data_IF_192262802709
#
_entry.id   IF_192262802709
#
_cell.length_a   1.000
_cell.length_b   1.000
_cell.length_c   1.000
_cell.angle_alpha   90.00
_cell.angle_beta   90.00
_cell.angle_gamma   90.00
#
_symmetry.space_group_name_H-M   'P 1'
#
loop_
_entity.id
_entity.type
_entity.pdbx_description
1 polymer ?
#
# COMPACT_ATOMS: atom_id res chain seq x y z
N UNK A 1 -18.83 -3.60 19.45
CA UNK A 1 -18.58 -3.01 18.38
C UNK A 1 -17.41 -2.69 17.17
N UNK A 2 -17.62 -2.96 16.26
CA UNK A 2 -16.47 -2.80 15.28
C UNK A 2 -15.86 -1.59 14.78
N UNK A 3 -14.89 -1.28 15.11
CA UNK A 3 -13.90 -0.06 15.05
C UNK A 3 -13.08 -0.29 13.58
N UNK A 4 -13.09 0.61 12.72
CA UNK A 4 -12.54 0.55 11.38
C UNK A 4 -11.14 0.99 11.84
N UNK A 5 -9.73 0.72 11.44
CA UNK A 5 -8.68 1.29 11.11
C UNK A 5 -8.14 1.40 9.69
N UNK A 6 -8.34 2.63 9.12
CA UNK A 6 -7.87 3.29 8.05
C UNK A 6 -6.38 3.74 8.29
N UNK A 7 -5.51 3.63 7.59
CA UNK A 7 -4.88 3.86 7.29
C UNK A 7 -4.53 4.84 5.78
N UNK A 8 -4.16 5.66 5.84
CA UNK A 8 -4.16 6.83 4.96
C UNK A 8 -2.68 7.09 4.23
N UNK A 9 -2.00 6.34 3.14
CA UNK A 9 -0.44 6.51 3.09
C UNK A 9 -0.43 6.76 1.39
N UNK A 10 -0.27 7.80 0.81
CA UNK A 10 0.47 7.85 -0.50
C UNK A 10 1.66 6.90 -0.64
N UNK A 11 1.17 6.28 -1.94
CA UNK A 11 2.12 5.44 -2.91
C UNK A 11 3.46 6.33 -2.89
N UNK A 12 4.49 5.62 -2.16
CA UNK A 12 5.77 6.34 -2.48
C UNK A 12 6.12 5.99 -3.97
N UNK A 13 6.92 7.14 -4.49
CA UNK A 13 7.73 7.18 -5.37
C UNK A 13 9.14 7.31 -5.91
N UNK A 14 9.91 6.07 -6.54
CA UNK A 14 11.06 6.11 -6.38
C UNK A 14 11.69 6.49 -7.76
N UNK A 15 12.57 7.43 -7.78
CA UNK A 15 13.53 7.97 -8.29
C UNK A 15 14.50 7.10 -9.68
N UNK A 16 14.53 6.49 -10.06
CA UNK A 16 15.41 5.23 -10.65
C UNK A 16 16.28 6.23 -11.67
N UNK A 17 17.87 6.24 -11.75
CA UNK A 17 18.32 6.96 -12.76
C UNK A 17 18.41 6.27 -14.28
N UNK A 18 18.13 4.84 -14.44
CA UNK A 18 18.31 4.11 -15.78
C UNK A 18 16.43 4.09 -16.05
N UNK A 19 15.73 4.51 -15.13
CA UNK A 19 14.04 4.12 -15.40
C UNK A 19 13.12 4.97 -15.31
N UNK A 20 13.44 6.30 -15.09
CA UNK A 20 12.44 7.46 -14.53
C UNK A 20 11.92 7.14 -13.20
N UNK A 21 11.08 8.04 -12.77
CA UNK A 21 10.32 8.23 -11.58
C UNK A 21 8.81 7.15 -12.09
N UNK A 22 8.66 5.83 -10.91
CA UNK A 22 8.10 4.97 -11.13
C UNK A 22 7.70 4.75 -9.05
N UNK A 23 6.05 4.10 -9.04
CA UNK A 23 5.68 3.87 -8.26
C UNK A 23 6.33 2.60 -7.21
N UNK A 24 6.47 2.43 -5.78
CA UNK A 24 6.68 1.22 -5.55
C UNK A 24 5.49 0.32 -5.36
N UNK A 25 5.62 -0.76 -5.71
CA UNK A 25 4.78 -1.65 -5.38
C UNK A 25 4.44 -2.32 -4.00
N UNK A 26 2.83 -1.29 -3.29
CA UNK A 26 2.62 -1.45 -2.13
C UNK A 26 1.89 -2.42 -2.05
N UNK A 27 1.90 -3.57 -0.66
CA UNK A 27 0.76 -4.18 -0.49
C UNK A 27 -0.83 -4.27 -0.86
N UNK A 28 -1.24 -3.09 -0.10
CA UNK A 28 -2.31 -2.02 -0.68
C UNK A 28 -2.63 -1.29 -2.01
N UNK A 29 -1.61 -1.52 -2.99
CA UNK A 29 -1.83 -0.96 -4.25
C UNK A 29 -1.98 -1.87 -5.26
N UNK A 30 -2.52 -3.10 -5.06
CA UNK A 30 -2.77 -3.44 -5.95
C UNK A 30 -4.03 -3.92 -7.00
N UNK A 31 -4.17 -3.98 -8.21
CA UNK A 31 -4.92 -3.04 -9.10
C UNK A 31 -6.22 -3.60 -8.42
N UNK A 32 -7.14 -3.04 -8.44
CA UNK A 32 -8.61 -3.77 -8.35
C UNK A 32 -8.68 -3.77 -6.75
N UNK A 33 -7.50 -3.56 -5.90
CA UNK A 33 -7.37 -3.02 -4.00
C UNK A 33 -8.68 -2.69 -3.40
N UNK A 34 -9.43 -3.15 -3.81
CA UNK A 34 -10.69 -2.31 -2.32
C UNK A 34 -10.32 -2.79 -0.98
N UNK A 35 -9.18 -3.38 -0.68
CA UNK A 35 -9.54 -4.07 0.89
C UNK A 35 -8.32 -3.35 1.42
N UNK A 36 -8.91 -2.64 2.78
CA UNK A 36 -8.05 -2.47 4.03
C UNK A 36 -7.07 -4.13 4.46
N UNK A 37 -6.38 -4.68 3.98
CA UNK A 37 -5.68 -5.81 3.87
C UNK A 37 -5.83 -6.05 6.21
N UNK A 38 -6.47 -6.84 6.30
CA UNK A 38 -6.66 -7.44 7.20
C UNK A 38 -5.23 -7.67 8.04
N UNK A 39 -4.65 -6.59 9.19
CA UNK A 39 -3.29 -6.95 9.31
C UNK A 39 -3.50 -7.93 10.78
N UNK A 40 -3.40 -9.28 10.15
CA UNK A 40 -3.18 -10.57 11.31
C UNK A 40 -1.89 -10.47 11.60
N UNK A 41 -1.54 -9.86 12.99
CA UNK A 41 -0.22 -10.39 13.61
C UNK A 41 -0.26 -11.72 13.07
N UNK A 42 0.50 -11.87 12.95
CA UNK A 42 1.83 -13.24 12.66
C UNK A 42 2.34 -13.84 14.39
N UNK A 43 2.05 -14.31 14.73
CA UNK A 43 2.41 -15.17 16.40
C UNK A 43 2.69 -16.55 16.28
#
# INVERSE_FOLDING_TARGET
MQFQTLIHARIPRAQCEAHGVRNVKLPWSEPYSRFTLLFVKLT
#
